data_IF_273517313284
#
_entry.id   IF_273517313284
#
_cell.length_a   1.000
_cell.length_b   1.000
_cell.length_c   1.000
_cell.angle_alpha   90.00
_cell.angle_beta   90.00
_cell.angle_gamma   90.00
#
_symmetry.space_group_name_H-M   'P 1'
#
loop_
_entity.id
_entity.type
_entity.pdbx_description
1 polymer ?
#
# COMPACT_ATOMS: atom_id res chain seq x y z
N UNK A 1 14.30 -14.02 -2.28
CA UNK A 1 12.73 -13.65 -2.20
C UNK A 1 11.86 -12.33 -3.23
N UNK A 2 11.26 -13.48 -3.90
CA UNK A 2 10.54 -12.43 -5.05
C UNK A 2 10.03 -11.35 -4.49
N UNK A 3 9.72 -10.39 -5.15
CA UNK A 3 8.33 -9.01 -4.79
C UNK A 3 7.52 -9.69 -4.17
N UNK A 4 6.25 -10.83 -5.03
CA UNK A 4 5.22 -11.34 -4.85
C UNK A 4 5.28 -12.49 -3.72
N UNK A 5 6.20 -13.04 -3.57
CA UNK A 5 6.15 -13.94 -2.12
C UNK A 5 6.05 -13.08 -0.83
N UNK A 6 6.45 -11.77 -0.77
CA UNK A 6 6.48 -11.01 0.19
C UNK A 6 5.07 -10.76 0.72
N UNK A 7 3.98 -10.50 -0.78
CA UNK A 7 2.81 -10.02 -0.61
C UNK A 7 1.99 -11.07 -0.09
N UNK A 8 2.15 -12.32 -0.67
CA UNK A 8 1.68 -13.72 -0.59
C UNK A 8 1.76 -14.09 1.12
N UNK A 9 3.42 -13.76 1.50
CA UNK A 9 3.13 -14.51 3.01
C UNK A 9 2.48 -13.55 4.17
N UNK A 10 2.65 -11.84 3.81
CA UNK A 10 2.09 -10.82 4.68
C UNK A 10 0.21 -11.53 4.77
N UNK A 11 0.17 -11.92 3.71
CA UNK A 11 -1.79 -12.15 3.56
C UNK A 11 -2.17 -12.79 2.64
N UNK A 12 -2.43 -14.46 2.71
CA UNK A 12 -2.61 -15.56 1.74
C UNK A 12 -3.56 -15.25 0.91
N UNK A 13 -3.41 -15.12 -0.46
CA UNK A 13 -4.10 -14.77 -1.53
C UNK A 13 -4.25 -13.36 -1.80
N UNK A 14 -3.75 -12.37 -1.03
CA UNK A 14 -3.03 -11.00 -1.25
C UNK A 14 -2.89 -10.60 -2.88
N UNK A 15 -1.86 -11.48 -3.23
CA UNK A 15 -1.16 -11.49 -4.26
C UNK A 15 -2.13 -11.33 -5.61
N UNK A 16 -3.28 -12.55 -5.27
CA UNK A 16 -4.21 -13.22 -6.45
C UNK A 16 -5.24 -11.97 -6.70
N UNK A 17 -5.48 -11.24 -5.48
CA UNK A 17 -6.45 -10.09 -5.39
C UNK A 17 -6.06 -9.17 -6.22
N UNK A 18 -4.74 -8.59 -5.78
CA UNK A 18 -3.81 -7.52 -6.60
C UNK A 18 -3.99 -7.76 -7.81
N UNK A 19 -3.69 -8.86 -8.42
CA UNK A 19 -3.42 -9.36 -9.86
C UNK A 19 -4.80 -8.53 -10.27
N UNK A 20 -6.21 -9.73 -9.72
CA UNK A 20 -7.34 -9.63 -10.32
C UNK A 20 -7.85 -7.97 -10.33
N UNK A 21 -7.59 -7.42 -9.29
CA UNK A 21 -8.13 -5.86 -9.59
C UNK A 21 -7.74 -4.80 -10.81
N UNK A 22 -6.26 -5.34 -10.46
CA UNK A 22 -5.70 -4.47 -11.98
C UNK A 22 -5.92 -5.03 -13.07
N UNK A 23 -6.01 -5.95 -13.16
CA UNK A 23 -6.84 -6.77 -14.46
C UNK A 23 -8.35 -6.20 -14.99
N UNK A 24 -9.41 -5.64 -13.93
CA UNK A 24 -10.33 -5.15 -13.32
C UNK A 24 -10.31 -3.58 -14.03
N UNK A 25 -9.28 -3.18 -13.52
CA UNK A 25 -8.84 -1.41 -13.91
C UNK A 25 -8.68 -1.19 -14.92
N UNK A 26 -8.20 -2.60 -15.74
CA UNK A 26 -7.35 -2.31 -17.10
C UNK A 26 -6.25 -1.45 -17.07
N UNK A 27 -5.22 -1.87 -15.78
CA UNK A 27 -4.07 -1.03 -15.79
C UNK A 27 -2.86 -2.40 -16.20
N UNK A 28 -1.94 -1.01 -17.11
CA UNK A 28 -0.95 -1.73 -17.91
C UNK A 28 0.34 -2.50 -16.87
N UNK A 29 1.04 -3.53 -17.58
CA UNK A 29 1.88 -3.97 -17.00
C UNK A 29 3.02 -3.23 -15.92
N UNK A 30 3.01 -2.09 -16.46
CA UNK A 30 4.47 -1.13 -15.97
C UNK A 30 3.58 -0.92 -14.70
N UNK A 31 2.45 -0.14 -14.18
CA UNK A 31 1.71 -0.12 -13.41
C UNK A 31 1.28 -1.10 -12.19
N UNK A 32 1.16 -2.48 -12.80
CA UNK A 32 1.37 -3.71 -12.00
C UNK A 32 2.46 -4.07 -11.64
N UNK A 33 3.20 -3.52 -12.10
CA UNK A 33 4.92 -4.10 -11.31
C UNK A 33 5.17 -2.69 -10.68
N UNK A 34 5.01 -1.94 -10.66
CA UNK A 34 4.91 -0.40 -9.81
C UNK A 34 4.36 -0.57 -9.11
N UNK A 35 3.30 -1.04 -8.39
CA UNK A 35 2.06 -1.27 -7.22
C UNK A 35 2.63 -2.66 -6.27
N UNK A 36 3.18 -3.37 -7.12
CA UNK A 36 3.63 -4.81 -6.78
C UNK A 36 4.72 -4.23 -5.52
N UNK A 37 5.83 -3.68 -6.13
CA UNK A 37 6.82 -2.48 -5.88
C UNK A 37 6.62 -1.79 -4.58
N UNK A 38 5.87 -0.64 -4.73
CA UNK A 38 5.98 -0.33 -3.43
C UNK A 38 4.84 -0.68 -2.31
N UNK A 39 4.11 -2.03 -2.74
CA UNK A 39 3.30 -2.40 -1.83
C UNK A 39 4.02 -3.47 -0.98
N UNK A 40 4.90 -4.33 -1.79
CA UNK A 40 6.37 -5.09 -1.01
C UNK A 40 7.09 -4.23 -0.01
N UNK A 41 7.42 -3.12 -0.89
CA UNK A 41 8.00 -2.61 0.24
C UNK A 41 7.49 -1.82 1.36
N UNK A 42 6.26 -1.42 1.31
CA UNK A 42 5.25 -0.89 2.24
C UNK A 42 5.09 -2.04 3.65
N UNK A 43 4.97 -3.53 3.20
CA UNK A 43 5.17 -4.50 4.06
C UNK A 43 6.23 -4.48 4.86
N UNK A 44 7.48 -4.80 3.44
CA UNK A 44 8.83 -4.64 4.91
C UNK A 44 8.82 -3.53 5.34
N UNK A 45 8.66 -2.88 5.37
CA UNK A 45 8.69 -1.22 6.36
C UNK A 45 7.35 -1.51 7.75
N UNK A 46 6.63 -2.06 7.27
CA UNK A 46 5.72 -2.62 8.68
C UNK A 46 6.10 -4.37 8.97
N UNK A 47 7.09 -4.68 8.84
CA UNK A 47 7.75 -5.64 9.67
C UNK A 47 6.90 -6.87 9.25
N UNK A 48 6.62 -7.24 8.08
CA UNK A 48 5.60 -8.21 7.59
C UNK A 48 4.25 -8.53 8.11
N UNK A 49 3.98 -7.38 8.34
CA UNK A 49 2.94 -7.41 8.95
C UNK A 49 1.55 -7.04 8.12
N UNK A 50 0.48 -8.30 8.36
CA UNK A 50 -0.67 -7.92 7.38
C UNK A 50 -1.53 -7.45 7.34
N UNK A 51 -1.46 -6.08 5.64
CA UNK A 51 -1.91 -5.01 5.59
C UNK A 51 -2.87 -4.44 6.01
N UNK A 52 -4.25 -5.88 5.98
CA UNK A 52 -5.40 -5.35 6.66
C UNK A 52 -5.67 -5.11 7.90
N UNK A 53 -4.17 -4.94 8.65
CA UNK A 53 -4.74 -4.69 9.86
C UNK A 53 -3.81 -3.44 10.70
N UNK A 54 -3.06 -2.84 9.48
CA UNK A 54 -2.46 -1.91 9.56
C UNK A 54 -3.46 -0.34 8.65
N UNK A 55 -3.09 0.81 9.79
CA UNK A 55 -3.60 1.70 9.55
C UNK A 55 -3.79 2.86 8.86
N UNK A 56 -4.65 4.34 8.39
CA UNK A 56 -3.09 5.39 8.15
C UNK A 56 -2.30 6.08 8.40
N UNK A 57 -1.83 5.78 9.21
CA UNK A 57 -0.90 6.30 10.37
C UNK A 57 0.31 4.82 10.00
N UNK A 58 0.13 4.09 9.53
CA UNK A 58 1.44 3.39 9.01
C UNK A 58 1.86 3.91 7.39
N UNK A 59 0.36 3.95 6.35
CA UNK A 59 0.82 5.07 5.57
C UNK A 59 1.63 6.20 5.31
N UNK A 60 1.29 7.18 6.19
CA UNK A 60 1.82 8.40 6.40
C UNK A 60 3.51 8.11 6.92
N UNK A 61 3.66 7.37 7.56
CA UNK A 61 5.20 6.85 8.55
C UNK A 61 5.50 6.28 7.25
N UNK A 62 5.19 5.72 6.71
CA UNK A 62 6.02 5.03 5.73
C UNK A 62 6.34 6.06 4.43
N UNK A 63 5.40 7.15 4.31
CA UNK A 63 5.59 8.07 3.14
C UNK A 63 6.73 8.95 3.65
N UNK A 64 6.74 9.67 4.75
CA UNK A 64 7.50 10.06 5.68
C UNK A 64 8.94 9.56 5.25
N UNK A 65 9.30 8.43 5.57
CA UNK A 65 10.27 7.38 6.06
C UNK A 65 10.97 7.63 4.19
N UNK A 66 10.03 7.68 3.07
CA UNK A 66 10.67 7.64 1.67
C UNK A 66 11.15 8.86 1.68
N UNK A 67 10.47 9.83 1.78
CA UNK A 67 11.22 11.40 1.43
C UNK A 67 12.60 11.54 2.35
N UNK A 68 12.39 10.89 3.74
CA UNK A 68 13.65 11.36 4.44
C UNK A 68 14.48 10.85 4.76
N UNK A 69 14.51 9.42 4.67
CA UNK A 69 15.53 8.54 4.98
C UNK A 69 15.96 8.09 3.42
N UNK A 70 14.82 7.89 2.61
CA UNK A 70 15.00 7.09 1.27
C UNK A 70 15.33 8.55 0.04
N UNK A 71 15.49 9.55 0.66
CA UNK A 71 15.51 10.64 -0.74
C UNK A 71 15.00 10.36 -1.70
N UNK A 72 13.70 10.11 -1.47
CA UNK A 72 12.44 9.84 -2.69
C UNK A 72 11.90 10.80 -3.24
N UNK A 73 11.93 11.42 -4.70
CA UNK A 73 11.65 12.23 -5.44
C UNK A 73 9.98 12.63 -5.03
N UNK A 74 8.92 13.39 -5.10
CA UNK A 74 7.54 13.73 -5.43
C UNK A 74 7.11 12.97 -5.89
N UNK A 75 7.59 12.45 -7.35
CA UNK A 75 7.48 11.55 -8.22
C UNK A 75 7.03 10.07 -7.78
N UNK A 76 8.47 9.46 -7.15
CA UNK A 76 8.77 8.20 -5.95
C UNK A 76 7.30 8.14 -5.12
N UNK A 77 7.19 9.14 -4.17
CA UNK A 77 6.07 8.85 -3.48
C UNK A 77 4.94 9.16 -4.06
N UNK A 78 4.95 9.85 -4.77
CA UNK A 78 3.43 10.14 -5.31
C UNK A 78 2.71 8.34 -6.32
N UNK A 79 3.79 7.84 -6.62
CA UNK A 79 3.47 6.43 -7.37
C UNK A 79 3.29 5.30 -5.87
N UNK A 80 4.07 5.60 -5.04
CA UNK A 80 3.89 4.73 -3.55
C UNK A 80 2.58 4.95 -3.13
N UNK A 81 2.26 6.31 -2.61
CA UNK A 81 0.81 6.68 -2.42
C UNK A 81 -0.15 5.97 -3.43
N UNK A 82 0.02 6.14 -4.49
CA UNK A 82 -1.16 5.52 -5.24
C UNK A 82 -1.32 4.43 -5.61
N UNK A 83 -0.28 3.28 -5.38
CA UNK A 83 -0.54 1.91 -4.66
C UNK A 83 -1.11 1.47 -3.99
N UNK A 84 -1.18 2.41 -2.79
CA UNK A 84 -1.04 2.35 -1.55
C UNK A 84 -2.86 2.22 -1.33
N UNK A 85 -2.96 3.51 -1.84
CA UNK A 85 -4.64 3.82 -2.03
C UNK A 85 -5.12 2.65 -2.70
N UNK A 86 -4.55 2.25 -3.72
CA UNK A 86 -5.25 1.20 -4.71
C UNK A 86 -5.53 -0.29 -3.73
N UNK A 87 -4.36 -0.70 -2.72
CA UNK A 87 -4.63 -1.73 -2.06
C UNK A 87 -5.89 -1.49 -1.13
N UNK A 88 -5.59 -0.47 -0.39
CA UNK A 88 -6.63 -0.28 0.37
C UNK A 88 -8.30 -0.06 0.15
N UNK A 89 -8.11 0.54 -1.13
CA UNK A 89 -9.75 1.20 -1.90
C UNK A 89 -10.17 -0.21 -2.55
N UNK A 90 -9.57 -0.46 -3.08
CA UNK A 90 -9.55 -1.87 -4.24
C UNK A 90 -9.09 -3.28 -4.22
N UNK A 91 -8.48 -3.59 -3.81
CA UNK A 91 -7.72 -4.95 -3.17
C UNK A 91 -8.79 -5.55 -1.90
N UNK A 92 -8.43 -4.29 -1.01
CA UNK A 92 -9.01 -4.83 0.49
C UNK A 92 -10.07 -4.41 0.44
N UNK A 93 -10.89 -3.78 -0.02
CA UNK A 93 -12.11 -2.93 0.07
C UNK A 93 -11.91 -2.51 1.53
N UNK A 94 -10.74 -1.96 2.32
CA UNK A 94 -10.97 -0.94 3.47
C UNK A 94 -10.41 0.31 3.08
N UNK A 95 -11.59 0.94 3.56
CA UNK A 95 -11.54 2.77 2.73
C UNK A 95 -10.68 2.91 4.50
N UNK A 96 -9.62 3.63 3.43
CA UNK A 96 -8.78 4.70 4.98
C UNK A 96 -9.92 5.61 5.09
N UNK A 97 -10.93 5.34 6.03
CA UNK A 97 -11.76 6.17 6.29
C UNK A 97 -10.90 7.51 7.08
N UNK A 98 -10.75 8.76 6.49
CA UNK A 98 -10.45 9.59 7.27
C UNK A 98 -10.37 9.64 8.86
N UNK A 99 -9.81 9.61 10.07
CA UNK A 99 -9.91 9.38 11.60
C UNK A 99 -10.61 11.13 11.98
N UNK A 100 -11.80 11.27 11.27
CA UNK A 100 -12.24 12.27 12.06
C UNK A 100 -12.56 11.58 13.53
N UNK A 101 -12.00 11.65 14.12
CA UNK A 101 -11.66 11.83 15.83
C UNK A 101 -10.74 12.67 16.54
N UNK A 102 -11.01 14.10 16.66
CA UNK A 102 -11.27 14.52 17.57
C UNK A 102 -12.03 15.98 17.22
N UNK A 103 -12.99 15.60 17.19
CA UNK A 103 -14.10 16.98 17.94
C UNK A 103 -15.41 16.84 18.09
N UNK A 104 -15.91 16.77 18.87
CA UNK A 104 -16.85 16.48 20.28
C UNK A 104 -16.39 15.60 21.64
N UNK A 105 -16.37 16.29 22.62
CA UNK A 105 -17.06 17.24 23.57
C UNK A 105 -16.29 17.58 24.91
N UNK A 106 -15.25 18.60 25.19
CA UNK A 106 -15.99 19.06 26.11
C UNK A 106 -16.40 21.09 25.74
#
# INVERSE_FOLDING_TARGET
MDLTDTIEISQPGLLAKLQKEIKAEHLNSRTEQTYQHWITRYIFFNELKNPSTLNEENIKAFLVYLVTKMNASKAKVNQAKQALEFLYLKVLKLPLSENKDNRLEV
#
